data_IF_381623160757
#
_entry.id   IF_381623160757
#
_cell.length_a   1.000
_cell.length_b   1.000
_cell.length_c   1.000
_cell.angle_alpha   90.00
_cell.angle_beta   90.00
_cell.angle_gamma   90.00
#
_symmetry.space_group_name_H-M   'P 1'
#
loop_
_entity.id
_entity.type
_entity.pdbx_description
1 polymer ?
#
# COMPACT_ATOMS: atom_id res chain seq x y z
N UNK A 1 -14.26 1.94 -2.64
CA UNK A 1 -13.39 2.13 -1.31
C UNK A 1 -12.64 1.05 -0.61
N UNK A 2 -11.04 0.89 -0.46
CA UNK A 2 -10.10 0.53 0.13
C UNK A 2 -9.67 0.49 1.58
N UNK A 3 -9.83 -0.65 1.87
CA UNK A 3 -9.32 -0.16 3.42
C UNK A 3 -8.62 -1.33 4.17
N UNK A 4 -7.40 -1.55 3.81
CA UNK A 4 -5.70 -2.31 3.83
C UNK A 4 -5.57 -2.58 5.39
N UNK A 5 -6.32 -1.41 6.02
CA UNK A 5 -5.99 -1.37 7.82
C UNK A 5 -6.97 -2.48 8.20
N UNK A 6 -8.11 -2.54 7.72
CA UNK A 6 -9.16 -4.36 7.95
C UNK A 6 -8.69 -5.56 7.28
N UNK A 7 -7.83 -5.45 6.38
CA UNK A 7 -7.08 -6.61 5.94
C UNK A 7 -6.55 -7.97 6.61
N UNK A 8 -7.33 -8.99 6.32
CA UNK A 8 -7.42 -10.01 7.08
C UNK A 8 -6.28 -10.75 6.59
N UNK A 9 -6.00 -11.88 7.90
CA UNK A 9 -5.27 -13.13 7.54
C UNK A 9 -6.37 -14.63 7.10
N UNK A 10 -5.76 -15.23 5.98
CA UNK A 10 -6.23 -16.15 5.65
C UNK A 10 -5.79 -17.56 6.11
N UNK A 11 -6.10 -18.73 6.34
CA UNK A 11 -5.87 -20.30 7.12
C UNK A 11 -6.42 -20.58 5.58
N UNK A 12 -5.72 -21.42 5.05
CA UNK A 12 -6.23 -22.43 3.76
C UNK A 12 -7.55 -23.76 4.41
N UNK A 13 -8.23 -24.05 3.63
CA UNK A 13 -8.97 -24.72 4.03
C UNK A 13 -9.03 -26.11 4.93
N UNK A 14 -7.71 -26.66 3.91
CA UNK A 14 -7.02 -27.93 4.35
C UNK A 14 -6.50 -28.30 5.71
N UNK A 15 -7.01 -29.61 6.54
CA UNK A 15 -6.44 -29.49 7.34
C UNK A 15 -4.88 -29.08 8.09
N UNK A 16 -4.65 -28.88 8.94
CA UNK A 16 -3.50 -28.55 9.31
C UNK A 16 -2.44 -29.93 9.24
N UNK A 17 -1.48 -30.12 8.44
CA UNK A 17 -0.77 -31.21 8.71
C UNK A 17 0.44 -31.16 10.37
N UNK A 18 1.02 -32.06 10.80
CA UNK A 18 2.09 -31.80 11.73
C UNK A 18 3.23 -31.21 11.48
N UNK A 19 3.53 -30.06 12.20
CA UNK A 19 4.67 -29.08 11.57
C UNK A 19 4.01 -27.70 11.59
N UNK A 20 2.60 -27.87 11.51
CA UNK A 20 1.42 -26.27 12.05
C UNK A 20 1.65 -25.84 10.05
N UNK A 21 1.03 -24.35 10.51
CA UNK A 21 0.86 -23.71 9.08
C UNK A 21 0.87 -22.54 8.91
N UNK A 22 1.35 -21.72 8.16
CA UNK A 22 1.41 -20.25 8.02
C UNK A 22 -0.11 -19.50 7.86
N UNK A 23 -0.42 -18.42 8.73
CA UNK A 23 -1.30 -17.22 8.27
C UNK A 23 -0.68 -16.90 6.75
N UNK A 24 -1.87 -16.70 6.32
CA UNK A 24 -1.33 -15.65 4.59
C UNK A 24 -1.88 -14.34 5.24
N UNK A 25 -1.05 -13.55 4.48
CA UNK A 25 -1.26 -12.00 4.81
C UNK A 25 -2.02 -11.34 3.86
N UNK A 26 -3.52 -10.82 3.61
CA UNK A 26 -4.73 -10.77 2.22
C UNK A 26 -4.16 -9.39 1.80
N UNK A 27 -3.48 -8.60 2.56
CA UNK A 27 -2.74 -7.36 1.50
C UNK A 27 -1.87 -7.54 0.59
N UNK A 28 -0.65 -8.52 1.25
CA UNK A 28 0.16 -9.02 0.11
C UNK A 28 0.08 -10.10 -0.62
N UNK A 29 -0.82 -10.84 -0.09
CA UNK A 29 -1.43 -11.95 -1.14
C UNK A 29 -1.99 -11.41 -2.54
N UNK A 30 -3.48 -10.91 -1.99
CA UNK A 30 -4.19 -10.66 -3.34
C UNK A 30 -3.85 -9.06 -3.49
N UNK A 31 -3.19 -8.15 -3.19
CA UNK A 31 -2.90 -6.89 -3.80
C UNK A 31 -1.64 -6.65 -4.21
N UNK A 32 -0.37 -6.96 -3.06
CA UNK A 32 0.85 -6.39 -3.43
C UNK A 32 1.92 -7.41 -4.26
N UNK A 33 1.75 -8.42 -3.88
CA UNK A 33 2.16 -9.77 -5.10
C UNK A 33 2.29 -9.27 -6.34
N UNK A 34 3.23 -9.59 -7.17
CA UNK A 34 2.73 -9.93 -8.52
C UNK A 34 2.60 -11.39 -8.96
N UNK A 35 1.15 -12.19 -9.23
CA UNK A 35 1.00 -13.38 -8.94
C UNK A 35 1.54 -14.03 -10.53
N UNK A 36 2.55 -13.51 -11.14
CA UNK A 36 3.17 -14.57 -11.76
C UNK A 36 4.69 -14.86 -11.44
N UNK A 37 5.43 -13.08 -11.20
CA UNK A 37 6.79 -13.70 -10.61
C UNK A 37 6.97 -13.92 -9.10
N UNK A 38 5.57 -13.84 -8.43
CA UNK A 38 5.16 -14.27 -6.89
C UNK A 38 6.92 -13.15 -5.75
N UNK A 39 6.73 -11.88 -6.12
CA UNK A 39 7.26 -11.00 -5.42
C UNK A 39 6.64 -9.94 -5.34
N UNK A 40 7.18 -8.99 -4.41
CA UNK A 40 5.98 -7.76 -4.25
C UNK A 40 6.65 -6.85 -5.24
N UNK A 41 5.41 -5.78 -5.73
CA UNK A 41 5.05 -5.05 -6.55
C UNK A 41 6.32 -4.06 -6.43
N UNK A 42 6.99 -3.72 -5.40
CA UNK A 42 8.49 -2.94 -5.24
C UNK A 42 9.25 -3.73 -6.01
N UNK A 43 9.61 -4.92 -6.34
CA UNK A 43 10.88 -5.33 -7.27
C UNK A 43 10.72 -4.74 -8.49
N UNK A 44 9.01 -4.91 -8.71
CA UNK A 44 8.42 -4.64 -10.22
C UNK A 44 9.37 -3.08 -10.86
N UNK A 45 9.15 -2.51 -9.65
CA UNK A 45 9.32 -0.56 -9.84
C UNK A 45 11.05 -0.87 -9.43
N UNK A 46 12.12 -1.68 -8.81
CA UNK A 46 13.59 -1.92 -9.00
C UNK A 46 13.92 -1.56 -9.87
N UNK A 47 13.18 -2.93 -10.60
CA UNK A 47 13.64 -3.92 -12.06
C UNK A 47 13.27 -2.60 -13.19
N UNK A 48 12.01 -1.69 -12.80
CA UNK A 48 11.78 -0.59 -13.80
C UNK A 48 13.21 0.51 -13.03
N UNK A 49 13.51 1.05 -12.22
CA UNK A 49 14.07 2.26 -12.30
C UNK A 49 15.99 1.67 -12.48
N UNK A 50 16.39 0.37 -12.41
CA UNK A 50 17.32 -0.04 -12.90
C UNK A 50 17.07 -0.14 -14.48
N UNK A 51 16.09 -0.55 -15.16
CA UNK A 51 16.14 -0.51 -16.67
C UNK A 51 16.20 1.12 -17.45
N UNK A 52 15.64 1.86 -16.27
CA UNK A 52 15.44 3.23 -17.03
C UNK A 52 16.67 4.17 -16.46
N UNK A 53 17.53 3.43 -15.15
CA UNK A 53 18.59 4.23 -14.79
C UNK A 53 17.75 5.65 -13.87
N UNK A 54 16.97 5.12 -13.61
CA UNK A 54 16.51 5.89 -12.56
C UNK A 54 17.23 6.36 -10.99
N UNK A 55 17.87 6.98 -10.63
CA UNK A 55 19.07 7.09 -9.51
C UNK A 55 18.09 7.28 -8.45
N UNK A 56 18.18 6.94 -7.12
CA UNK A 56 17.70 7.08 -6.04
C UNK A 56 17.96 8.49 -5.67
N UNK A 57 18.49 9.32 -5.95
CA UNK A 57 18.52 10.71 -5.84
C UNK A 57 17.11 11.44 -6.71
N UNK A 58 16.80 10.75 -7.95
CA UNK A 58 15.94 11.00 -8.50
C UNK A 58 14.54 10.74 -7.78
N UNK A 59 14.14 9.72 -7.54
CA UNK A 59 13.32 9.09 -6.80
C UNK A 59 13.01 9.94 -5.40
N UNK A 60 13.96 10.16 -4.92
CA UNK A 60 14.02 11.17 -3.55
C UNK A 60 13.34 12.66 -3.31
N UNK A 61 14.19 12.89 -4.68
CA UNK A 61 13.93 14.53 -5.03
C UNK A 61 12.37 14.39 -5.66
N UNK A 62 11.92 13.65 -6.48
CA UNK A 62 10.52 13.22 -6.96
C UNK A 62 9.33 12.93 -5.46
N UNK A 63 9.73 12.12 -4.87
CA UNK A 63 8.98 11.64 -3.58
C UNK A 63 8.95 13.18 -2.62
N UNK A 64 10.19 14.08 -2.65
CA UNK A 64 10.30 15.65 -1.83
C UNK A 64 9.27 15.94 -2.41
N UNK A 65 9.51 16.26 -3.51
CA UNK A 65 8.39 17.76 -4.32
C UNK A 65 7.11 16.87 -4.12
N UNK A 66 6.49 15.76 -4.58
CA UNK A 66 5.19 15.52 -4.15
C UNK A 66 4.92 15.87 -2.79
N UNK A 67 5.75 15.64 -1.49
CA UNK A 67 4.72 15.62 -0.25
C UNK A 67 4.76 17.27 -0.25
N UNK A 68 6.10 18.22 -0.81
CA UNK A 68 5.51 19.67 -1.06
C UNK A 68 4.59 20.53 -1.42
N UNK A 69 4.43 19.75 -2.57
CA UNK A 69 2.95 19.82 -3.34
C UNK A 69 1.78 19.28 -2.64
N UNK A 70 1.59 18.26 -2.15
CA UNK A 70 0.49 17.70 -1.80
C UNK A 70 0.26 18.56 -0.15
N UNK A 71 1.55 19.22 0.92
CA UNK A 71 0.98 20.12 1.65
C UNK A 71 0.39 21.46 0.85
N UNK A 72 0.89 22.17 0.30
CA UNK A 72 0.42 23.18 -0.54
C UNK A 72 -0.75 23.09 -0.93
N UNK A 73 -1.26 22.51 -1.86
CA UNK A 73 -2.55 22.21 -2.56
C UNK A 73 -3.79 22.27 -1.25
N UNK A 74 -3.06 21.18 0.18
CA UNK A 74 -4.13 21.28 1.63
C UNK A 74 -3.72 22.59 2.14
N UNK A 75 -3.01 23.44 1.83
CA UNK A 75 -3.15 24.75 2.71
C UNK A 75 -4.23 25.69 2.08
N UNK A 76 -3.69 25.26 0.18
CA UNK A 76 -4.59 26.43 -0.85
C UNK A 76 -6.06 26.16 -1.05
N UNK A 77 -6.86 25.41 -0.27
CA UNK A 77 -8.07 24.36 -0.52
C UNK A 77 -8.07 24.16 -1.62
N UNK A 78 -7.33 23.40 -2.12
CA UNK A 78 -7.39 22.93 -3.65
C UNK A 78 -8.20 21.74 -3.30
N UNK A 79 -8.43 21.06 -2.52
CA UNK A 79 -9.31 19.70 -1.80
C UNK A 79 -10.71 19.65 -1.34
N UNK A 80 -10.91 20.81 -1.18
CA UNK A 80 -12.29 21.23 -0.72
C UNK A 80 -13.38 21.33 -1.32
N UNK A 81 -13.49 21.13 -2.83
CA UNK A 81 -14.73 20.85 -3.48
C UNK A 81 -14.99 18.92 -3.49
N UNK A 82 -13.66 17.94 -3.19
CA UNK A 82 -13.46 16.61 -3.36
C UNK A 82 -13.51 15.51 -1.85
N UNK A 83 -13.05 16.73 -0.83
CA UNK A 83 -12.83 15.95 0.05
C UNK A 83 -14.75 16.06 0.82
N UNK A 84 -15.39 14.60 0.99
CA UNK A 84 -15.98 14.47 1.95
C UNK A 84 -15.56 14.08 3.39
N UNK A 85 -16.11 14.79 4.34
CA UNK A 85 -15.67 14.36 5.55
C UNK A 85 -16.20 12.93 6.48
N UNK A 86 -15.75 11.74 6.36
CA UNK A 86 -15.84 10.78 7.47
C UNK A 86 -16.14 10.94 8.83
N UNK A 87 -17.37 11.02 9.18
CA UNK A 87 -17.27 10.74 10.81
C UNK A 87 -16.98 9.25 11.54
N UNK A 88 -16.05 9.20 12.65
CA UNK A 88 -15.96 8.15 13.11
C UNK A 88 -16.73 8.42 14.54
N UNK A 89 -17.39 7.50 14.89
CA UNK A 89 -18.11 7.20 16.58
C UNK A 89 -16.94 6.52 16.82
N UNK A 90 -16.26 6.95 18.00
CA UNK A 90 -15.76 6.45 19.13
C UNK A 90 -16.71 6.16 19.95
N UNK A 91 -16.48 4.31 20.44
CA UNK A 91 -17.58 3.93 21.25
C UNK A 91 -17.14 4.49 22.54
N UNK A 92 -18.37 4.93 23.20
CA UNK A 92 -17.75 4.92 24.80
C UNK A 92 -17.40 3.61 25.32
N UNK A 93 -16.38 3.35 26.34
CA UNK A 93 -15.44 2.56 27.12
C UNK A 93 -16.67 1.90 28.01
#
# INVERSE_FOLDING_TARGET
MESMSNGPFYLPRSDPTYGGTMLIDGIVNDGLIDAYSHFHMGICAEETAAKYKISREAQDAFAKASYERSQASAKAGFFDKEIVPVQVSLYPE
#
